data_IF_188966708652
#
_entry.id   IF_188966708652
#
_cell.length_a   1.000
_cell.length_b   1.000
_cell.length_c   1.000
_cell.angle_alpha   90.00
_cell.angle_beta   90.00
_cell.angle_gamma   90.00
#
_symmetry.space_group_name_H-M   'P 1'
#
loop_
_entity.id
_entity.type
_entity.pdbx_description
1 polymer ?
#
# COMPACT_ATOMS: atom_id res chain seq x y z
N UNK A 1 8.41 -8.09 -30.55
CA UNK A 1 8.54 -8.79 -29.20
C UNK A 1 7.71 -7.98 -28.20
N UNK A 2 6.04 -8.47 -28.54
CA UNK A 2 5.28 -8.14 -27.66
C UNK A 2 5.34 -8.76 -26.15
N UNK A 3 5.33 -7.77 -25.02
CA UNK A 3 5.47 -7.59 -23.78
C UNK A 3 4.38 -9.13 -23.39
N UNK A 4 3.21 -8.92 -23.68
CA UNK A 4 2.43 -10.13 -23.74
C UNK A 4 2.67 -11.99 -24.21
N UNK A 5 3.73 -11.94 -24.75
CA UNK A 5 4.21 -13.00 -25.54
C UNK A 5 5.40 -13.77 -24.28
N UNK A 6 5.67 -12.87 -23.34
CA UNK A 6 6.31 -13.54 -22.39
C UNK A 6 6.03 -14.09 -21.19
N UNK A 7 6.66 -15.65 -20.71
CA UNK A 7 6.23 -16.28 -19.53
C UNK A 7 6.14 -15.41 -18.53
N UNK A 8 4.91 -16.07 -17.94
CA UNK A 8 4.70 -15.43 -16.51
C UNK A 8 5.58 -15.35 -15.49
N UNK A 9 6.32 -15.92 -15.32
CA UNK A 9 7.79 -15.92 -14.39
C UNK A 9 8.81 -14.46 -15.23
N UNK A 10 8.99 -14.45 -16.64
CA UNK A 10 9.22 -13.09 -17.01
C UNK A 10 8.46 -11.65 -16.68
N UNK A 11 7.79 -11.76 -16.93
CA UNK A 11 6.56 -10.49 -16.47
C UNK A 11 6.26 -9.92 -15.32
N UNK A 12 6.70 -11.20 -14.14
CA UNK A 12 6.15 -11.05 -12.91
C UNK A 12 7.96 -10.26 -12.42
N UNK A 13 8.87 -10.92 -12.89
CA UNK A 13 10.56 -10.10 -12.68
C UNK A 13 10.76 -9.07 -13.55
N UNK A 14 9.83 -8.49 -14.51
CA UNK A 14 10.05 -6.81 -15.10
C UNK A 14 8.76 -6.01 -14.03
N UNK A 15 7.65 -6.92 -13.27
CA UNK A 15 7.39 -5.94 -12.24
C UNK A 15 7.97 -5.44 -11.36
N UNK A 16 8.65 -6.49 -10.81
CA UNK A 16 9.66 -6.23 -9.84
C UNK A 16 10.69 -5.38 -9.67
N UNK A 17 10.68 -4.56 -10.97
CA UNK A 17 11.58 -3.79 -10.69
C UNK A 17 10.84 -2.53 -10.63
N UNK A 18 9.96 -2.23 -11.08
CA UNK A 18 8.49 -0.72 -11.41
C UNK A 18 7.82 -0.71 -10.21
N UNK A 19 7.36 0.52 -9.32
CA UNK A 19 7.13 1.05 -8.61
C UNK A 19 5.57 0.37 -8.49
N UNK A 20 4.78 0.91 -7.74
CA UNK A 20 3.67 0.28 -7.47
C UNK A 20 2.36 1.05 -8.24
N UNK A 21 2.80 2.19 -8.43
CA UNK A 21 2.00 2.86 -9.74
C UNK A 21 1.99 2.56 -10.61
N UNK A 22 3.62 2.22 -11.61
CA UNK A 22 3.58 1.78 -12.82
C UNK A 22 3.08 0.11 -12.95
N UNK A 23 3.38 -0.79 -12.38
CA UNK A 23 2.33 -1.76 -11.91
C UNK A 23 0.86 -1.84 -12.15
N UNK A 24 0.12 -0.75 -11.10
CA UNK A 24 -1.12 -0.06 -11.38
C UNK A 24 -1.58 0.35 -12.62
N UNK A 25 -0.81 1.08 -13.56
CA UNK A 25 -0.99 1.47 -14.80
C UNK A 25 -1.30 0.14 -16.00
N UNK A 26 0.16 -0.83 -15.34
CA UNK A 26 0.37 -2.00 -16.18
C UNK A 26 -0.84 -2.73 -16.30
N UNK A 27 -1.24 -3.14 -15.11
CA UNK A 27 -2.49 -3.96 -14.72
C UNK A 27 -4.05 -3.46 -15.62
N UNK A 28 -3.85 -2.56 -15.83
CA UNK A 28 -5.36 -1.85 -16.43
C UNK A 28 -4.94 -1.65 -17.75
N UNK A 29 -4.10 -2.02 -18.56
CA UNK A 29 -3.98 -2.47 -20.53
C UNK A 29 -4.39 -3.42 -20.43
N UNK A 30 -4.52 -5.30 -19.99
CA UNK A 30 -4.94 -6.10 -20.15
C UNK A 30 -5.27 -7.19 -18.96
N UNK A 31 -6.12 -8.46 -19.49
CA UNK A 31 -6.53 -9.46 -18.24
C UNK A 31 -4.68 -9.72 -17.86
N UNK A 32 -4.19 -10.24 -18.59
CA UNK A 32 -2.65 -10.86 -18.95
C UNK A 32 -1.58 -10.07 -17.63
N UNK A 33 -1.73 -9.08 -17.78
CA UNK A 33 -0.89 -7.84 -17.11
C UNK A 33 -1.76 -7.78 -15.56
N UNK A 34 -2.86 -7.62 -15.90
CA UNK A 34 -3.74 -7.58 -14.04
C UNK A 34 -3.49 -8.97 -13.60
N UNK A 35 -3.38 -10.27 -13.68
CA UNK A 35 -3.03 -11.37 -13.24
C UNK A 35 -1.43 -11.35 -12.82
N UNK A 36 -0.43 -10.86 -13.53
CA UNK A 36 0.60 -10.52 -13.06
C UNK A 36 0.45 -9.42 -11.72
N UNK A 37 0.06 -8.50 -12.52
CA UNK A 37 -0.38 -7.35 -10.66
C UNK A 37 -0.88 -8.38 -9.88
N UNK A 38 -1.39 -9.02 -9.94
CA UNK A 38 -2.17 -9.80 -8.72
C UNK A 38 -1.21 -10.95 -8.30
N UNK A 39 0.02 -10.66 -8.35
CA UNK A 39 1.28 -11.94 -7.92
C UNK A 39 1.48 -11.37 -6.57
N UNK A 40 1.29 -12.54 -5.47
CA UNK A 40 1.54 -12.05 -4.08
C UNK A 40 2.96 -11.41 -3.77
N UNK A 41 4.19 -11.89 -4.80
CA UNK A 41 5.48 -11.80 -4.42
C UNK A 41 5.81 -10.57 -4.91
N UNK A 42 5.02 -9.77 -5.78
CA UNK A 42 5.09 -8.49 -5.86
C UNK A 42 4.87 -7.31 -4.87
N UNK A 43 4.33 -7.65 -4.13
CA UNK A 43 3.55 -7.05 -2.23
C UNK A 43 4.86 -6.96 -1.78
N UNK A 44 5.66 -7.69 -1.67
CA UNK A 44 6.62 -7.84 -0.13
C UNK A 44 6.93 -6.66 0.61
N UNK A 45 6.71 -6.08 -0.35
CA UNK A 45 7.16 -4.60 0.34
C UNK A 45 6.26 -3.33 -0.28
N UNK A 46 5.43 -2.97 0.67
CA UNK A 46 4.77 -1.50 0.78
C UNK A 46 5.28 -0.39 1.92
N UNK A 47 5.58 1.16 0.50
CA UNK A 47 5.82 1.90 1.18
C UNK A 47 5.11 3.31 0.77
N UNK A 48 4.38 3.60 1.96
CA UNK A 48 3.33 5.28 1.58
C UNK A 48 3.43 6.45 2.29
N UNK A 49 3.82 7.57 0.95
CA UNK A 49 4.34 8.64 1.65
C UNK A 49 3.70 9.80 1.80
N UNK A 50 2.21 9.69 1.14
CA UNK A 50 1.35 10.67 1.65
C UNK A 50 -0.10 9.79 1.85
N UNK A 51 -1.02 10.54 2.57
CA UNK A 51 -2.61 9.85 3.33
C UNK A 51 -3.07 9.51 1.92
N UNK A 52 -3.20 10.31 0.61
CA UNK A 52 -3.65 9.59 -0.46
C UNK A 52 -3.42 8.00 -0.96
N UNK A 53 -2.11 7.68 -0.75
CA UNK A 53 -2.15 6.83 -1.47
C UNK A 53 -2.47 5.19 -0.55
N UNK A 54 -2.82 5.38 0.81
CA UNK A 54 -3.11 4.14 1.57
C UNK A 54 -4.89 4.08 0.92
N UNK A 55 -5.38 5.08 -0.13
CA UNK A 55 -7.03 4.85 -0.81
C UNK A 55 -6.88 4.81 -2.13
N UNK A 56 -5.87 5.02 -2.89
CA UNK A 56 -5.23 4.50 -4.01
C UNK A 56 -5.80 3.28 -4.54
N UNK A 57 -5.98 2.15 -3.64
CA UNK A 57 -6.31 0.87 -4.45
C UNK A 57 -5.33 0.54 -5.47
N UNK A 58 -3.59 0.89 -5.62
CA UNK A 58 -2.50 0.52 -6.40
C UNK A 58 -1.64 -0.24 -6.12
N UNK A 59 -2.15 -1.25 -4.87
CA UNK A 59 -1.46 -2.21 -3.97
C UNK A 59 -2.26 -3.00 -3.72
N UNK A 60 -1.55 -4.72 -3.49
CA UNK A 60 -2.45 -5.54 -3.06
C UNK A 60 -1.70 -5.96 -1.74
N UNK A 61 -2.37 -6.42 -0.71
CA UNK A 61 -2.42 -6.92 0.52
C UNK A 61 -2.38 -7.78 0.53
N UNK A 62 -1.44 -8.71 0.60
CA UNK A 62 -1.24 -10.38 0.60
C UNK A 62 -0.40 -11.14 2.32
N UNK A 63 -0.63 -11.91 2.14
CA UNK A 63 0.06 -12.57 2.99
C UNK A 63 1.65 -12.85 2.80
N UNK A 64 2.47 -12.27 1.73
CA UNK A 64 3.98 -12.06 1.28
C UNK A 64 3.89 -10.98 1.87
N UNK A 65 3.46 -9.84 2.26
CA UNK A 65 4.49 -8.67 3.17
C UNK A 65 4.77 -8.81 3.87
N UNK A 66 6.31 -8.60 3.79
CA UNK A 66 7.38 -8.58 4.88
C UNK A 66 7.74 -7.21 5.57
N UNK A 67 7.40 -6.40 4.61
CA UNK A 67 7.78 -5.10 4.82
C UNK A 67 6.67 -4.16 4.16
N UNK A 68 6.29 -2.69 5.80
CA UNK A 68 5.54 -1.69 5.49
C UNK A 68 5.94 -0.75 6.04
N UNK A 69 5.95 0.24 5.45
CA UNK A 69 6.58 1.56 5.28
C UNK A 69 5.57 2.99 5.60
N UNK A 70 5.29 3.34 6.51
CA UNK A 70 4.36 4.51 6.29
C UNK A 70 5.24 5.41 6.64
N UNK A 71 5.35 6.72 6.16
CA UNK A 71 6.20 7.71 6.32
C UNK A 71 5.61 8.94 5.55
N UNK A 72 4.70 9.85 6.48
CA UNK A 72 4.16 11.19 5.67
C UNK A 72 5.33 12.68 6.28
N UNK A 73 6.27 12.50 5.31
CA UNK A 73 7.16 13.91 5.70
C UNK A 73 6.42 15.00 4.83
N UNK A 74 5.57 15.59 5.39
CA UNK A 74 4.62 16.96 5.30
C UNK A 74 5.30 18.02 5.97
N UNK A 75 5.83 19.10 5.76
CA UNK A 75 5.47 20.73 6.68
C UNK A 75 4.52 20.82 7.18
N UNK A 76 3.37 20.60 6.32
CA UNK A 76 1.94 20.85 6.86
C UNK A 76 1.26 20.04 7.93
N UNK A 77 2.18 18.67 7.97
CA UNK A 77 1.38 17.46 8.69
C UNK A 77 2.14 18.08 9.70
N UNK A 78 3.19 18.16 9.99
CA UNK A 78 4.44 18.61 10.96
C UNK A 78 4.13 19.99 12.04
N UNK A 79 3.55 21.32 11.31
CA UNK A 79 2.81 22.44 11.47
C UNK A 79 1.33 21.57 12.69
N UNK A 80 0.97 20.98 11.63
CA UNK A 80 -0.68 20.60 11.91
C UNK A 80 -0.47 19.43 13.25
N UNK A 81 0.10 18.86 13.26
CA UNK A 81 -0.12 17.73 13.86
C UNK A 81 1.03 17.10 15.28
N UNK A 82 2.23 17.76 15.15
CA UNK A 82 3.46 18.23 15.86
C UNK A 82 3.40 19.20 16.57
N UNK A 83 2.41 19.93 17.01
CA UNK A 83 2.20 21.31 18.03
C UNK A 83 1.06 20.25 19.21
N UNK A 84 1.18 21.06 20.35
CA UNK A 84 0.43 20.38 21.60
C UNK A 84 -0.75 20.65 21.06
N UNK A 85 -1.60 19.51 21.67
CA UNK A 85 -3.10 18.79 21.52
C UNK A 85 -4.08 20.05 21.98
N UNK A 86 -3.81 20.51 23.25
CA UNK A 86 -4.24 22.25 23.74
C UNK A 86 -3.98 23.49 22.34
N UNK A 87 -3.13 23.58 21.92
CA UNK A 87 -2.35 24.44 20.72
C UNK A 87 -3.33 24.37 19.03
N UNK A 88 -3.94 22.99 19.17
CA UNK A 88 -4.66 22.78 17.51
C UNK A 88 -6.34 23.40 18.32
N UNK A 89 -6.66 24.07 16.96
CA UNK A 89 -7.59 24.41 16.44
C UNK A 89 -8.94 23.16 16.23
N UNK A 90 -9.66 23.47 16.42
CA UNK A 90 -11.12 21.93 15.74
C UNK A 90 -10.45 21.76 14.90
N UNK A 91 -10.57 22.53 13.59
CA UNK A 91 -10.05 22.15 12.27
C UNK A 91 -8.96 21.03 11.95
N UNK A 92 -7.70 21.63 12.88
CA UNK A 92 -6.29 20.75 13.18
C UNK A 92 -6.74 19.68 13.95
N UNK A 93 -7.88 19.51 14.99
CA UNK A 93 -8.14 17.92 15.63
C UNK A 93 -8.71 17.52 14.96
N UNK A 94 -9.43 18.34 13.64
CA UNK A 94 -10.52 17.25 13.14
C UNK A 94 -9.67 16.63 12.12
N UNK A 95 -8.72 17.25 11.23
CA UNK A 95 -7.53 16.74 10.45
C UNK A 95 -6.38 15.16 10.63
N UNK A 96 -6.07 15.61 12.40
CA UNK A 96 -5.21 15.00 12.44
C UNK A 96 -6.36 13.66 13.10
N UNK A 97 -7.29 13.91 13.71
CA UNK A 97 -8.43 12.28 13.77
C UNK A 97 -8.68 11.95 12.77
N UNK A 98 -8.56 12.26 11.49
CA UNK A 98 -8.91 11.45 9.94
C UNK A 98 -7.61 11.01 9.61
N UNK A 99 -6.43 11.29 9.62
CA UNK A 99 -5.27 11.05 9.13
C UNK A 99 -5.22 9.55 10.45
N UNK A 100 -5.23 10.05 11.85
CA UNK A 100 -5.24 8.77 12.85
C UNK A 100 -6.30 7.54 12.41
N UNK A 101 -7.23 7.92 11.96
CA UNK A 101 -8.33 6.83 12.08
C UNK A 101 -8.04 6.09 10.35
N UNK A 102 -7.39 6.71 9.62
CA UNK A 102 -6.93 6.29 7.94
C UNK A 102 -5.75 4.81 8.35
N UNK A 103 -4.68 5.88 8.97
CA UNK A 103 -3.81 4.99 9.74
C UNK A 103 -4.24 3.46 10.24
N UNK A 104 -5.21 4.09 11.29
CA UNK A 104 -5.79 2.52 12.10
C UNK A 104 -6.65 1.55 11.19
N UNK A 105 -7.46 1.89 10.30
CA UNK A 105 -8.24 1.36 9.74
C UNK A 105 -6.97 0.38 8.26
N UNK A 106 -5.89 0.94 7.84
CA UNK A 106 -5.52 0.49 7.09
C UNK A 106 -4.33 -1.06 7.77
N UNK A 107 -3.83 -0.38 9.13
CA UNK A 107 -3.23 -1.34 10.00
C UNK A 107 -3.86 -2.60 10.34
N UNK A 108 -5.19 -2.23 10.79
CA UNK A 108 -6.27 -3.42 10.96
C UNK A 108 -6.59 -4.22 9.81
N UNK A 109 -6.63 -3.87 8.80
CA UNK A 109 -6.70 -4.33 7.51
C UNK A 109 -5.26 -5.69 7.12
N UNK A 110 -3.85 -4.79 7.53
CA UNK A 110 -2.88 -5.70 7.30
C UNK A 110 -2.60 -6.58 8.32
N UNK A 111 -3.11 -6.27 9.54
CA UNK A 111 -3.60 -7.45 10.47
C UNK A 111 -3.84 -8.60 10.74
N UNK A 112 -5.42 -8.28 9.84
CA UNK A 112 -6.72 -9.04 9.43
C UNK A 112 -5.55 -10.55 8.64
N UNK A 113 -5.44 -9.80 7.38
CA UNK A 113 -4.26 -10.70 6.32
C UNK A 113 -3.05 -11.47 6.88
N UNK A 114 -2.23 -10.76 7.79
CA UNK A 114 -1.34 -11.47 8.49
C UNK A 114 -1.90 -12.71 9.12
N UNK A 115 -2.83 -12.53 9.94
CA UNK A 115 -3.52 -12.88 11.00
C UNK A 115 -4.21 -14.20 10.75
N UNK A 116 -4.78 -14.23 9.63
CA UNK A 116 -5.76 -15.34 8.58
C UNK A 116 -4.64 -16.23 7.86
N UNK A 117 -3.69 -15.52 7.48
CA UNK A 117 -2.48 -16.38 6.77
C UNK A 117 -1.43 -17.16 8.26
N UNK A 118 -1.20 -16.81 9.10
CA UNK A 118 -0.85 -17.46 10.34
C UNK A 118 -2.00 -18.86 10.47
N UNK A 119 -3.56 -18.72 10.72
CA UNK A 119 -4.07 -19.47 11.03
C UNK A 119 -4.57 -20.50 10.09
N UNK A 120 -4.17 -20.33 8.99
CA UNK A 120 -4.28 -21.28 7.42
C UNK A 120 -3.07 -22.43 7.73
N UNK A 121 -2.08 -21.64 8.44
CA UNK A 121 -0.72 -22.58 8.00
C UNK A 121 -0.39 -23.48 9.49
N UNK A 122 -1.72 -23.47 10.42
CA UNK A 122 -1.77 -23.87 11.71
C UNK A 122 -2.63 -24.72 11.64
N UNK A 123 -3.57 -25.43 10.52
CA UNK A 123 -4.49 -26.30 10.42
C UNK A 123 -3.92 -27.16 9.34
#
# INVERSE_FOLDING_TARGET
MLLTELNQHCLVHLFSFLDKESRSRLSRTCLRLKKVFEEPCLWTRLQFSSPTQLRRGDFILSPSLRFLTISWFSIRVQQVCNIEDWLKSSFQKDMCSQHDGLVRDFLQRVYQIVANAFSLLNE
#
